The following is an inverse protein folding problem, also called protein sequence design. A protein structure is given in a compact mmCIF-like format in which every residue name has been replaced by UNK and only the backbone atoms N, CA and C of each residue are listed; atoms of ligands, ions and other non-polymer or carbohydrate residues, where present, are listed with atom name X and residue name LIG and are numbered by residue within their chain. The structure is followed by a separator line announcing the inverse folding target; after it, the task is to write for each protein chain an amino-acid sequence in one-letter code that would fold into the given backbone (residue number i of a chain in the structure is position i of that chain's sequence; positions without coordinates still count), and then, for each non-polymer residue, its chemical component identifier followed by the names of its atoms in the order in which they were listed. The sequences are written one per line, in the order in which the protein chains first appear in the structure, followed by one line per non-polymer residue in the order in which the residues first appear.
data_IF_622135280289
#
_entry.id   IF_622135280289
#
_cell.length_a   1.000
_cell.length_b   1.000
_cell.length_c   1.000
_cell.angle_alpha   90.00
_cell.angle_beta   90.00
_cell.angle_gamma   90.00
#
_symmetry.space_group_name_H-M   'P 1'
#
loop_
_entity.id
_entity.type
_entity.pdbx_description
1 polymer ?
#
# COMPACT_ATOMS: atom_id res chain seq x y z
N UNK A 1 -10.98 -0.13 -39.50
CA UNK A 1 -10.32 0.91 -39.37
C UNK A 1 -9.68 1.53 -38.13
N UNK A 2 -8.55 1.84 -37.72
CA UNK A 2 -8.08 2.45 -36.37
C UNK A 2 -8.90 3.01 -35.68
N UNK A 3 -9.59 2.70 -34.28
CA UNK A 3 -10.42 3.25 -33.73
C UNK A 3 -9.66 4.54 -32.53
N UNK A 4 -9.78 5.68 -33.10
CA UNK A 4 -9.31 6.60 -31.98
C UNK A 4 -10.41 6.87 -30.74
N UNK A 5 -9.70 6.50 -29.70
CA UNK A 5 -10.55 6.33 -28.76
C UNK A 5 -9.90 7.48 -27.73
N UNK A 6 -11.16 8.26 -27.45
CA UNK A 6 -11.14 9.75 -26.71
C UNK A 6 -11.72 9.50 -25.22
N UNK A 7 -11.66 10.04 -24.46
CA UNK A 7 -11.69 9.57 -23.15
C UNK A 7 -13.43 10.62 -22.88
N UNK A 8 -14.76 10.09 -22.13
CA UNK A 8 -15.73 10.65 -22.05
C UNK A 8 -15.69 11.83 -21.03
N UNK A 9 -15.06 11.74 -19.99
CA UNK A 9 -15.15 11.84 -18.71
C UNK A 9 -13.64 12.85 -18.17
N UNK A 10 -13.75 13.84 -17.85
CA UNK A 10 -12.66 14.85 -17.20
C UNK A 10 -12.29 14.22 -15.76
N UNK A 11 -12.43 12.92 -15.97
CA UNK A 11 -11.73 12.43 -14.28
C UNK A 11 -10.19 11.95 -14.20
N UNK A 12 -9.88 13.02 -13.62
CA UNK A 12 -8.32 12.77 -12.83
C UNK A 12 -7.59 14.46 -13.88
N UNK A 13 -8.61 14.43 -14.22
CA UNK A 13 -7.67 16.28 -14.97
C UNK A 13 -7.24 17.23 -14.43
N UNK A 14 -7.77 17.67 -13.19
CA UNK A 14 -7.54 18.48 -12.12
C UNK A 14 -5.91 18.03 -11.36
N UNK A 15 -5.32 19.12 -11.40
CA UNK A 15 -4.12 19.28 -10.80
C UNK A 15 -4.04 18.60 -9.14
N UNK A 16 -3.17 18.51 -8.99
CA UNK A 16 -3.22 18.19 -7.11
C UNK A 16 -3.14 18.95 -6.19
N UNK A 17 -2.68 20.36 -6.66
CA UNK A 17 -2.09 20.91 -5.78
C UNK A 17 -4.03 21.55 -5.55
N UNK A 18 -4.80 22.18 -6.48
CA UNK A 18 -5.98 22.06 -6.62
C UNK A 18 -6.54 21.41 -5.93
N UNK A 19 -6.98 19.98 -5.40
CA UNK A 19 -7.61 19.20 -4.83
C UNK A 19 -7.11 19.28 -3.40
N UNK A 20 -5.38 19.21 -3.64
CA UNK A 20 -4.70 19.64 -2.11
C UNK A 20 -5.84 20.98 -0.98
N UNK A 21 -5.81 22.10 -1.74
CA UNK A 21 -6.13 23.30 -1.40
C UNK A 21 -8.07 22.82 -0.98
N UNK A 22 -8.51 22.08 -2.00
CA UNK A 22 -10.05 21.83 -2.06
C UNK A 22 -10.31 21.13 -0.85
N UNK A 23 -9.59 20.18 -0.44
CA UNK A 23 -9.87 18.92 0.44
C UNK A 23 -9.16 19.69 2.15
N UNK A 24 -8.13 20.34 2.34
CA UNK A 24 -7.99 21.41 3.45
C UNK A 24 -9.75 22.11 3.41
N UNK A 25 -9.91 23.25 2.30
CA UNK A 25 -11.47 23.43 2.84
C UNK A 25 -12.63 22.80 3.68
N UNK A 26 -12.78 21.59 2.91
CA UNK A 26 -13.01 20.82 3.32
C UNK A 26 -13.53 20.35 4.70
N UNK A 27 -11.87 19.87 4.75
CA UNK A 27 -11.49 19.61 6.67
C UNK A 27 -12.13 21.08 7.10
N UNK A 28 -11.65 22.12 7.29
CA UNK A 28 -12.30 22.96 7.83
C UNK A 28 -13.69 23.48 7.77
N UNK A 29 -14.51 22.08 7.79
CA UNK A 29 -15.77 22.72 8.29
C UNK A 29 -16.72 23.04 6.81
N UNK A 30 -16.36 23.32 5.60
CA UNK A 30 -16.52 23.39 4.33
C UNK A 30 -17.98 22.55 3.99
N UNK A 31 -19.05 21.95 3.25
CA UNK A 31 -19.45 21.28 2.70
C UNK A 31 -18.99 20.51 1.21
N UNK A 32 -18.91 19.37 1.27
CA UNK A 32 -18.02 18.57 0.09
C UNK A 32 -18.80 19.16 -1.65
N UNK A 33 -19.69 19.65 -1.61
CA UNK A 33 -20.93 20.36 -2.52
C UNK A 33 -20.48 21.36 -2.69
N UNK A 34 -20.48 22.72 -1.44
CA UNK A 34 -20.03 23.68 -1.78
C UNK A 34 -18.33 23.93 -2.70
N UNK A 35 -17.97 23.20 -1.76
CA UNK A 35 -16.11 23.21 -2.51
C UNK A 35 -15.80 23.26 -3.47
N UNK A 36 -16.85 21.97 -3.90
CA UNK A 36 -16.65 21.25 -4.96
C UNK A 36 -17.28 21.99 -6.67
N UNK A 37 -18.68 23.10 -6.62
CA UNK A 37 -18.76 23.72 -7.16
C UNK A 37 -17.91 25.53 -7.11
N UNK A 38 -17.53 25.76 -6.30
CA UNK A 38 -16.42 26.64 -6.06
C UNK A 38 -14.91 26.52 -6.82
N UNK A 39 -14.51 25.42 -6.66
CA UNK A 39 -13.29 25.69 -7.52
C UNK A 39 -13.54 24.51 -8.82
N UNK A 40 -14.87 24.15 -9.00
CA UNK A 40 -15.16 23.59 -10.54
C UNK A 40 -15.04 21.75 -10.30
N UNK A 41 -14.44 21.40 -9.34
CA UNK A 41 -13.78 19.75 -9.07
C UNK A 41 -14.95 18.78 -9.04
N UNK A 42 -15.12 17.81 -9.25
CA UNK A 42 -15.95 16.94 -9.47
C UNK A 42 -15.92 16.32 -8.26
N UNK A 43 -17.02 16.21 -8.10
CA UNK A 43 -17.57 16.47 -6.56
C UNK A 43 -17.20 14.53 -5.80
N UNK A 44 -16.91 13.54 -7.07
CA UNK A 44 -16.93 12.23 -6.94
C UNK A 44 -15.06 12.40 -6.28
N UNK A 45 -14.48 12.91 -7.56
CA UNK A 45 -13.04 13.04 -7.39
C UNK A 45 -12.53 13.61 -5.62
N UNK A 46 -13.16 14.67 -5.46
CA UNK A 46 -12.78 15.09 -4.27
C UNK A 46 -13.14 14.47 -2.86
N UNK A 47 -14.11 13.82 -2.74
CA UNK A 47 -14.45 13.10 -1.94
C UNK A 47 -13.63 11.54 -1.96
N UNK A 48 -13.79 10.87 -2.97
CA UNK A 48 -12.60 10.00 -3.13
C UNK A 48 -11.30 10.45 -2.35
N UNK A 49 -10.64 11.44 -2.82
CA UNK A 49 -9.79 11.92 -1.90
C UNK A 49 -9.58 11.88 -0.65
N UNK A 50 -10.25 12.29 -0.59
CA UNK A 50 -10.71 12.90 1.04
C UNK A 50 -10.32 11.06 1.49
N UNK A 51 -11.05 10.85 1.57
CA UNK A 51 -11.26 9.35 1.56
C UNK A 51 -10.01 8.60 1.95
N UNK A 52 -9.45 8.34 0.75
CA UNK A 52 -7.87 8.17 0.79
C UNK A 52 -6.99 8.36 1.32
N UNK A 53 -6.82 9.79 1.24
CA UNK A 53 -6.51 10.36 2.80
C UNK A 53 -6.71 10.15 4.21
N UNK A 54 -7.68 9.95 4.49
CA UNK A 54 -8.09 9.64 5.81
C UNK A 54 -8.01 8.40 6.05
N UNK A 55 -8.13 6.89 5.15
CA UNK A 55 -7.25 5.62 4.84
C UNK A 55 -5.82 5.33 4.81
N UNK A 56 -5.30 6.76 4.26
CA UNK A 56 -3.74 6.28 3.75
C UNK A 56 -3.12 6.68 5.06
N UNK A 57 -3.42 6.80 6.56
CA UNK A 57 -2.74 6.45 7.68
C UNK A 57 -2.44 4.37 7.97
N UNK A 58 -3.20 4.21 7.24
CA UNK A 58 -3.07 2.43 6.67
C UNK A 58 -2.11 2.63 5.98
N UNK A 59 -1.35 2.54 5.64
CA UNK A 59 0.31 2.54 5.29
C UNK A 59 0.33 0.94 4.78
N UNK A 60 -0.04 0.13 4.20
CA UNK A 60 0.23 -1.10 3.77
C UNK A 60 0.31 -1.18 2.22
N UNK A 61 1.38 -1.28 1.47
CA UNK A 61 1.87 -0.71 -0.13
C UNK A 61 1.25 -2.08 -0.44
N UNK A 62 0.14 -2.39 -1.33
CA UNK A 62 0.19 -3.49 -2.14
C UNK A 62 -0.20 -5.18 -1.30
N UNK A 63 -0.87 -6.10 -2.11
CA UNK A 63 -1.04 -6.68 -1.49
C UNK A 63 -1.91 -7.37 -0.18
N UNK A 64 -1.67 -5.89 0.90
CA UNK A 64 -1.76 -6.18 2.23
C UNK A 64 -3.05 -6.05 3.20
N UNK A 65 -4.52 -5.21 2.33
CA UNK A 65 -4.91 -5.54 2.28
C UNK A 65 -6.11 -7.33 2.49
N UNK A 66 -5.46 -7.79 1.15
CA UNK A 66 -6.20 -9.05 1.44
C UNK A 66 -5.17 -10.17 2.04
N UNK A 67 -3.73 -9.85 2.16
CA UNK A 67 -2.85 -10.46 3.26
C UNK A 67 -3.46 -9.90 4.97
N UNK A 68 -4.38 -8.71 5.21
CA UNK A 68 -4.36 -8.55 6.77
C UNK A 68 -6.02 -9.60 6.68
N UNK A 69 -6.19 -9.50 5.81
CA UNK A 69 -8.07 -10.51 5.99
C UNK A 69 -8.04 -11.80 5.94
N UNK A 70 -6.81 -12.12 5.71
CA UNK A 70 -6.47 -13.95 5.63
C UNK A 70 -5.33 -14.22 6.59
N UNK A 71 -4.78 -12.86 7.67
CA UNK A 71 -3.92 -13.33 8.79
C UNK A 71 -4.33 -14.34 9.51
N UNK A 72 -3.89 -15.85 9.96
CA UNK A 72 -4.20 -16.45 10.69
C UNK A 72 -3.44 -16.50 11.98
N UNK A 73 -2.36 -15.72 12.26
CA UNK A 73 -1.24 -15.63 12.56
C UNK A 73 -1.79 -13.79 13.74
N UNK A 74 -1.60 -13.61 14.68
CA UNK A 74 -1.04 -12.28 15.24
C UNK A 74 0.72 -12.37 15.21
N UNK A 75 0.86 -11.14 15.10
CA UNK A 75 2.14 -10.52 14.54
C UNK A 75 3.25 -10.78 15.53
N UNK A 76 2.72 -10.79 16.83
CA UNK A 76 3.42 -11.87 18.18
C UNK A 76 3.96 -13.28 17.65
N UNK A 77 2.55 -14.04 17.34
CA UNK A 77 3.37 -15.10 17.16
C UNK A 77 4.29 -15.28 16.07
N UNK A 78 3.80 -14.71 14.75
CA UNK A 78 4.56 -14.95 13.55
C UNK A 78 6.07 -14.29 13.92
N UNK A 79 6.34 -13.48 14.80
CA UNK A 79 7.72 -13.30 14.96
C UNK A 79 8.31 -14.15 15.98
N UNK A 80 7.91 -15.03 16.76
CA UNK A 80 7.85 -15.99 17.69
C UNK A 80 8.76 -16.75 16.99
N UNK A 81 7.89 -17.62 15.67
CA UNK A 81 7.76 -18.42 14.58
C UNK A 81 8.93 -18.49 14.22
N UNK A 82 8.99 -17.02 13.36
CA UNK A 82 10.26 -16.61 12.64
C UNK A 82 11.60 -17.07 13.40
N UNK A 83 11.84 -16.51 14.49
CA UNK A 83 12.98 -16.88 15.58
C UNK A 83 13.05 -18.45 15.78
N UNK A 84 12.35 -19.12 15.49
CA UNK A 84 12.17 -20.77 15.92
C UNK A 84 12.93 -21.10 14.72
N UNK A 85 12.26 -20.61 13.73
CA UNK A 85 12.82 -21.33 12.00
C UNK A 85 13.95 -21.00 11.64
N UNK A 86 14.78 -19.81 12.68
CA UNK A 86 15.95 -19.68 12.23
C UNK A 86 17.38 -20.10 13.48
N UNK A 87 16.86 -20.46 14.07
CA UNK A 87 16.81 -21.13 15.14
C UNK A 87 17.58 -22.52 14.51
N UNK A 88 16.61 -23.24 14.62
CA UNK A 88 16.21 -24.96 13.72
C UNK A 88 17.65 -24.53 12.49
N UNK A 89 17.44 -23.59 11.24
CA UNK A 89 17.88 -23.58 10.49
C UNK A 89 19.46 -23.50 10.63
N UNK A 90 20.08 -22.41 11.56
CA UNK A 90 21.29 -22.57 12.38
C UNK A 90 21.89 -23.95 12.54
N UNK A 91 20.89 -24.89 13.47
CA UNK A 91 21.12 -26.17 13.94
C UNK A 91 21.46 -27.04 12.68
N UNK A 92 20.47 -26.50 11.31
CA UNK A 92 20.74 -27.57 10.36
C UNK A 92 21.73 -27.05 9.25
N UNK A 93 22.26 -25.79 9.32
CA UNK A 93 23.97 -25.19 8.84
C UNK A 93 25.17 -25.93 9.36
N UNK A 94 25.03 -26.11 10.72
CA UNK A 94 26.31 -27.02 11.45
C UNK A 94 26.14 -28.39 10.86
N UNK A 95 25.26 -28.90 11.08
CA UNK A 95 25.10 -30.24 10.47
C UNK A 95 25.25 -30.02 8.95
N UNK A 96 24.61 -29.81 8.33
CA UNK A 96 25.33 -30.07 6.46
C UNK A 96 26.29 -29.57 6.07
N UNK A 97 27.54 -28.74 6.81
CA UNK A 97 28.81 -28.78 6.48
C UNK A 97 29.28 -30.01 6.26
N UNK A 98 29.51 -30.06 5.26
CA UNK A 98 30.49 -31.51 4.41
C UNK A 98 31.77 -31.08 5.38
N UNK A 99 32.46 -32.31 5.70
CA UNK A 99 33.50 -31.91 6.31
C UNK A 99 34.60 -31.74 5.34
N UNK A 100 34.81 -30.62 4.81
CA UNK A 100 35.71 -30.66 3.48
C UNK A 100 37.22 -30.03 4.62
N UNK A 101 37.52 -31.35 4.81
CA UNK A 101 38.99 -31.95 5.38
C UNK A 101 39.02 -33.01 4.83
N UNK A 102 39.45 -33.07 3.51
CA UNK A 102 40.26 -34.50 3.15
C UNK A 102 39.99 -33.55 1.34
N UNK A 103 40.81 -33.88 0.78
CA UNK A 103 40.66 -33.71 -0.46
C UNK A 103 41.20 -32.52 -1.25
N UNK A 104 41.75 -31.97 -0.92
CA UNK A 104 43.34 -30.90 -1.95
C UNK A 104 44.49 -30.61 -1.21
N UNK A 105 45.66 -31.41 -1.51
CA UNK A 105 47.06 -30.90 -2.23
C UNK A 105 47.73 -32.31 -1.93
N UNK A 106 48.22 -32.27 -3.23
CA UNK A 106 49.23 -32.77 -3.79
C UNK A 106 49.66 -33.70 -4.65
#
# INVERSE_FOLDING_TARGET
MPRTYRRKTSWGSTPLEEIERAASEVKGGKSIRSVAKERQIDRSTLRRYIKKRDTQEVKSVGYSGTASAKRVFSEEVEKELAEHIKKLAEQFQIFTRPCTCMWFTK
#
